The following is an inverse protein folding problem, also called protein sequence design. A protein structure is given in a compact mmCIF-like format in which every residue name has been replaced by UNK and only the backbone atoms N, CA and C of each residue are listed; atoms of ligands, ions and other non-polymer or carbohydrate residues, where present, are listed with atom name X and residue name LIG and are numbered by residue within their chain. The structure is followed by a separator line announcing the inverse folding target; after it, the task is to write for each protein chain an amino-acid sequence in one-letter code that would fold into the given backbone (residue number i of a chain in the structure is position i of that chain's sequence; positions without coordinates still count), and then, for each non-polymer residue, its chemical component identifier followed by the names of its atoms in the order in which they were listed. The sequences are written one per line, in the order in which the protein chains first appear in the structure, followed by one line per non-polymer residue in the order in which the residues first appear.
data_IF_365131212934
#
_entry.id   IF_365131212934
#
_cell.length_a   1.000
_cell.length_b   1.000
_cell.length_c   1.000
_cell.angle_alpha   90.00
_cell.angle_beta   90.00
_cell.angle_gamma   90.00
#
_symmetry.space_group_name_H-M   'P 1'
#
loop_
_entity.id
_entity.type
_entity.pdbx_description
1 polymer ?
#
# COMPACT_ATOMS: atom_id res chain seq x y z
N UNK A 1 -20.27 11.25 5.85
CA UNK A 1 -18.82 10.84 6.35
C UNK A 1 -19.22 10.19 4.40
N UNK A 2 -18.26 10.94 3.58
CA UNK A 2 -18.12 9.85 2.08
C UNK A 2 -17.45 8.98 2.61
N UNK A 3 -17.75 7.83 1.58
CA UNK A 3 -17.10 6.63 1.36
C UNK A 3 -15.10 6.82 1.54
N UNK A 4 -14.62 7.66 0.61
CA UNK A 4 -13.50 8.02 0.63
C UNK A 4 -12.81 8.13 1.69
N UNK A 5 -13.56 9.11 2.71
CA UNK A 5 -13.19 9.55 3.71
C UNK A 5 -12.86 8.13 5.28
N UNK A 6 -14.32 7.60 4.49
CA UNK A 6 -14.59 6.64 5.80
C UNK A 6 -13.30 5.73 5.37
N UNK A 7 -12.67 4.84 4.29
CA UNK A 7 -11.80 4.25 3.76
C UNK A 7 -10.29 4.68 4.24
N UNK A 8 -10.60 5.79 4.28
CA UNK A 8 -9.13 6.60 4.70
C UNK A 8 -9.10 6.64 6.24
N UNK A 9 -9.80 7.06 6.64
CA UNK A 9 -9.90 6.79 7.89
C UNK A 9 -9.50 5.09 8.82
N UNK A 10 -9.83 4.51 8.42
CA UNK A 10 -9.90 3.17 8.25
C UNK A 10 -8.56 2.53 8.19
N UNK A 11 -7.85 3.03 6.77
CA UNK A 11 -6.69 2.85 6.32
C UNK A 11 -5.71 3.74 7.86
N UNK A 12 -5.95 4.90 7.77
CA UNK A 12 -5.27 5.40 8.96
C UNK A 12 -5.20 4.65 10.55
N UNK A 13 -6.19 4.09 10.68
CA UNK A 13 -6.11 3.19 11.91
C UNK A 13 -5.38 1.47 11.96
N UNK A 14 -4.97 1.33 10.52
CA UNK A 14 -4.29 -0.09 10.03
C UNK A 14 -3.41 0.49 10.44
N UNK A 15 -2.87 1.58 9.74
CA UNK A 15 -1.29 1.95 10.04
C UNK A 15 -0.64 1.95 11.55
N UNK A 16 -1.58 2.13 12.20
CA UNK A 16 -0.86 2.25 13.86
C UNK A 16 -0.16 1.09 14.00
N UNK A 17 -0.64 -0.29 13.69
CA UNK A 17 0.15 -1.43 13.67
C UNK A 17 1.45 -1.67 13.16
N UNK A 18 2.02 -0.77 12.31
CA UNK A 18 2.97 -0.59 11.57
C UNK A 18 4.42 -1.17 12.83
N UNK A 19 5.08 -2.35 12.08
CA UNK A 19 6.39 -2.23 12.97
C UNK A 19 7.85 -1.15 12.62
N UNK A 20 7.17 0.10 11.57
CA UNK A 20 8.53 0.95 11.28
C UNK A 20 8.51 1.94 11.82
N UNK A 21 9.16 2.31 12.59
CA UNK A 21 9.60 3.57 13.87
C UNK A 21 9.52 4.99 13.26
N UNK A 22 9.71 4.38 12.14
CA UNK A 22 9.77 6.20 10.96
C UNK A 22 8.51 6.41 10.41
N UNK A 23 8.01 5.53 9.79
CA UNK A 23 6.98 5.45 8.52
C UNK A 23 6.27 4.49 8.90
N UNK A 24 4.64 5.03 9.16
CA UNK A 24 3.87 3.72 8.78
C UNK A 24 2.75 3.87 7.84
N UNK A 25 2.56 3.05 7.00
CA UNK A 25 1.57 2.85 6.17
C UNK A 25 0.55 1.98 6.40
N UNK A 26 -1.14 2.39 5.74
CA UNK A 26 -1.75 1.81 6.42
C UNK A 26 -2.57 1.57 4.37
N UNK A 27 -3.03 0.41 4.39
CA UNK A 27 -3.29 0.15 3.50
C UNK A 27 -5.39 -0.52 3.53
N UNK A 28 -6.47 -0.19 3.05
CA UNK A 28 -7.48 -0.93 2.99
C UNK A 28 -8.08 -0.79 1.53
N UNK A 29 -8.38 -2.72 1.01
CA UNK A 29 -8.60 -2.49 0.07
C UNK A 29 -10.08 -3.20 0.37
N UNK A 30 -11.40 -2.21 -0.74
CA UNK A 30 -12.31 -2.88 -0.69
C UNK A 30 -13.19 -2.63 -1.92
N UNK A 31 -14.21 -4.01 -2.07
CA UNK A 31 -14.85 -4.23 -3.14
C UNK A 31 -15.99 -3.36 -3.54
N UNK A 32 -16.14 -4.01 -5.15
CA UNK A 32 -17.10 -2.82 -5.96
C UNK A 32 -19.11 -2.69 -4.58
N UNK A 33 -18.91 -3.18 -3.82
CA UNK A 33 -20.42 -2.86 -2.97
C UNK A 33 -19.82 -2.21 -1.71
N UNK A 34 -18.58 -1.55 -1.74
CA UNK A 34 -18.22 -0.82 -0.32
C UNK A 34 -18.15 -2.30 0.82
N UNK A 35 -17.70 -3.17 0.22
CA UNK A 35 -17.06 -4.14 1.23
C UNK A 35 -15.56 -4.23 1.55
N UNK A 36 -14.89 -4.12 2.92
CA UNK A 36 -13.51 -4.17 3.52
C UNK A 36 -13.58 -5.91 2.68
N UNK A 37 -12.47 -6.31 1.76
CA UNK A 37 -11.70 -7.25 1.47
C UNK A 37 -10.25 -7.81 2.31
N UNK A 38 -9.64 -6.79 2.71
CA UNK A 38 -8.85 -6.77 3.19
C UNK A 38 -7.73 -5.63 3.76
N UNK A 39 -6.89 -5.30 4.60
CA UNK A 39 -6.27 -4.42 4.94
C UNK A 39 -4.71 -4.98 4.77
N UNK A 40 -3.36 -3.99 4.88
CA UNK A 40 -2.04 -4.12 5.05
C UNK A 40 -1.47 -2.72 5.48
N UNK A 41 -0.67 -3.14 6.44
CA UNK A 41 0.45 -1.96 6.78
C UNK A 41 1.85 -2.42 6.79
N UNK A 42 2.76 -1.75 6.70
CA UNK A 42 4.24 -1.94 6.26
C UNK A 42 4.83 -2.49 7.33
N UNK A 43 5.27 -3.88 7.50
CA UNK A 43 6.38 -4.46 8.25
C UNK A 43 7.02 -4.82 8.36
N UNK A 44 7.42 -5.98 9.17
CA UNK A 44 8.39 -7.30 9.26
C UNK A 44 7.34 -8.43 8.87
N UNK A 45 7.80 -9.02 7.82
CA UNK A 45 6.58 -11.21 7.62
C UNK A 45 6.48 -11.41 8.89
N UNK A 46 5.47 -12.25 9.16
CA UNK A 46 5.15 -12.82 10.25
C UNK A 46 6.18 -14.16 10.56
N UNK A 47 6.49 -13.87 11.87
CA UNK A 47 7.54 -14.73 12.30
C UNK A 47 8.83 -14.19 12.34
N UNK A 48 9.10 -13.35 12.02
CA UNK A 48 10.28 -12.73 11.68
C UNK A 48 10.50 -11.93 13.12
N UNK A 49 11.62 -11.91 14.00
CA UNK A 49 12.31 -11.20 15.05
C UNK A 49 11.97 -9.88 14.58
N UNK A 50 10.93 -9.00 15.28
CA UNK A 50 10.91 -7.36 14.75
C UNK A 50 11.79 -6.86 16.14
N UNK A 51 12.57 -7.48 16.92
CA UNK A 51 13.66 -6.25 18.00
C UNK A 51 14.94 -6.58 17.30
N UNK A 52 14.98 -6.95 16.32
CA UNK A 52 16.55 -6.73 15.27
C UNK A 52 16.82 -4.81 15.19
N UNK A 53 17.18 -4.09 15.62
CA UNK A 53 17.57 -2.83 15.72
C UNK A 53 18.00 -2.30 14.07
N UNK A 54 19.17 -3.57 13.87
CA UNK A 54 19.60 -2.99 12.11
C UNK A 54 18.84 -3.34 11.05
N UNK A 55 17.48 -4.06 11.39
CA UNK A 55 16.64 -4.37 10.17
C UNK A 55 15.58 -3.10 9.78
N UNK A 56 15.66 -1.91 10.93
CA UNK A 56 14.91 -0.94 11.12
C UNK A 56 16.06 0.17 9.77
N UNK A 57 17.05 0.52 9.92
CA UNK A 57 18.02 1.10 9.56
C UNK A 57 18.29 0.59 7.55
N UNK A 58 18.17 1.93 6.85
CA UNK A 58 18.53 1.87 5.81
C UNK A 58 20.24 1.52 5.35
N UNK A 59 20.73 0.29 4.88
CA UNK A 59 20.11 -0.45 3.44
C UNK A 59 19.59 -1.61 4.02
N UNK A 60 19.77 -2.02 5.21
CA UNK A 60 19.02 -3.46 5.84
C UNK A 60 17.68 -3.38 5.72
N UNK A 61 16.98 -2.51 5.97
CA UNK A 61 15.25 -2.13 6.06
C UNK A 61 14.57 -2.85 4.73
N UNK A 62 15.31 -2.32 3.68
CA UNK A 62 14.42 -2.52 2.26
C UNK A 62 14.76 -4.18 2.05
N UNK A 63 15.27 -4.89 2.83
CA UNK A 63 15.12 -6.34 2.40
C UNK A 63 14.36 -6.98 3.70
N UNK A 64 14.35 -6.29 4.61
CA UNK A 64 13.21 -7.24 6.03
C UNK A 64 11.50 -6.87 5.69
N UNK A 65 11.63 -5.35 5.57
CA UNK A 65 10.12 -5.00 5.62
C UNK A 65 9.39 -5.01 4.21
N UNK A 66 8.34 -5.48 4.73
CA UNK A 66 7.30 -5.59 3.09
C UNK A 66 6.29 -4.26 3.63
N UNK A 67 5.88 -3.83 1.97
CA UNK A 67 4.94 -2.69 1.61
C UNK A 67 3.59 -2.81 2.12
N UNK A 68 3.04 -1.88 2.71
CA UNK A 68 1.43 -1.86 3.03
C UNK A 68 1.08 -2.43 2.43
N UNK A 69 0.87 -2.38 0.47
CA UNK A 69 -0.01 -2.72 -0.46
C UNK A 69 0.22 -3.96 -0.20
N UNK A 70 1.63 -4.56 -0.86
CA UNK A 70 1.50 -6.28 -0.75
C UNK A 70 1.06 -6.90 0.56
N UNK A 71 1.21 -6.11 1.62
CA UNK A 71 1.38 -7.03 2.82
C UNK A 71 -0.67 -6.79 2.58
N UNK A 72 -1.40 -6.32 2.16
CA UNK A 72 -2.81 -6.59 2.02
C UNK A 72 -3.46 -7.28 0.96
N UNK A 73 -2.48 -7.57 0.01
CA UNK A 73 -2.50 -8.29 -1.07
C UNK A 73 -2.31 -9.88 -0.56
N UNK A 74 -1.37 -9.97 0.15
CA UNK A 74 -0.89 -11.23 0.77
C UNK A 74 -1.62 -11.95 2.05
N UNK A 75 -2.52 -10.71 2.77
CA UNK A 75 -3.86 -11.09 3.64
C UNK A 75 -4.83 -11.72 2.92
N UNK A 76 -5.15 -10.95 1.90
CA UNK A 76 -6.17 -11.64 0.76
C UNK A 76 -6.31 -12.96 0.35
N UNK A 77 -4.96 -12.70 -0.01
CA UNK A 77 -4.26 -14.10 -0.52
C UNK A 77 -4.60 -15.58 0.47
N UNK A 78 -4.26 -15.25 2.15
CA UNK A 78 -3.85 -15.94 3.39
C UNK A 78 -5.28 -16.46 3.39
N UNK A 79 -6.54 -15.72 3.15
CA UNK A 79 -7.80 -16.21 3.79
C UNK A 79 -8.47 -16.30 2.59
N UNK A 80 -8.02 -16.18 1.82
CA UNK A 80 -8.43 -17.00 0.17
C UNK A 80 -9.51 -16.03 -0.44
N UNK A 81 -9.76 -14.73 -0.37
CA UNK A 81 -10.53 -13.52 -0.91
C UNK A 81 -10.03 -13.13 -1.94
N UNK A 82 -11.19 -12.90 -3.20
CA UNK A 82 -10.25 -12.27 -4.35
C UNK A 82 -10.49 -10.90 -4.48
N UNK A 83 -9.41 -10.28 -5.07
CA UNK A 83 -8.84 -8.55 -4.88
C UNK A 83 -10.03 -8.21 -6.60
N UNK A 84 -11.05 -9.50 -7.27
CA UNK A 84 -11.12 -8.58 -8.35
C UNK A 84 -12.00 -7.15 -8.24
N UNK A 85 -11.76 -6.31 -9.25
CA UNK A 85 -12.53 -4.85 -9.33
C UNK A 85 -12.20 -4.50 -8.20
N UNK A 86 -11.68 -4.36 -7.37
CA UNK A 86 -11.48 -3.53 -6.07
C UNK A 86 -10.51 -2.50 -6.35
N UNK A 87 -10.93 -1.20 -4.59
CA UNK A 87 -10.27 -0.04 -4.92
C UNK A 87 -9.15 -0.39 -3.69
N UNK A 88 -7.83 0.18 -3.87
CA UNK A 88 -7.12 0.07 -2.43
C UNK A 88 -7.00 1.69 -1.96
N UNK A 89 -7.44 2.04 -0.94
CA UNK A 89 -7.13 3.26 -0.34
C UNK A 89 -5.99 3.10 0.49
N UNK A 90 -4.85 4.09 0.54
CA UNK A 90 -3.45 4.20 0.89
C UNK A 90 -3.13 5.27 1.98
N UNK A 91 -3.00 5.20 3.13
CA UNK A 91 -2.00 6.41 3.27
C UNK A 91 -0.99 7.49 3.20
N UNK A 92 -0.52 6.45 1.77
CA UNK A 92 0.90 7.07 1.34
C UNK A 92 0.53 7.72 0.22
N UNK A 93 1.89 8.17 -0.37
CA UNK A 93 1.34 8.69 -1.90
C UNK A 93 1.26 7.51 -3.44
N UNK A 94 1.63 7.54 -4.21
CA UNK A 94 1.80 6.68 -5.19
C UNK A 94 2.25 5.26 -4.40
N UNK A 95 1.92 4.01 -5.37
CA UNK A 95 2.57 2.73 -4.67
C UNK A 95 4.37 3.03 -5.44
N UNK A 96 4.84 2.12 -5.09
CA UNK A 96 6.24 1.86 -6.03
C UNK A 96 5.91 1.04 -6.67
N UNK A 97 6.71 0.36 -7.98
CA UNK A 97 6.81 -0.39 -8.86
C UNK A 97 6.37 -1.82 -9.29
N UNK A 98 6.89 -2.45 -7.61
CA UNK A 98 6.68 -3.20 -6.96
C UNK A 98 5.39 -3.48 -6.54
N UNK A 99 4.70 -2.88 -5.82
CA UNK A 99 3.48 -2.60 -5.48
C UNK A 99 2.15 -2.64 -6.29
N UNK A 100 2.89 -1.89 -7.24
CA UNK A 100 1.69 -1.61 -8.54
C UNK A 100 2.04 -2.22 -9.18
N UNK A 101 2.63 -3.22 -9.61
CA UNK A 101 2.69 -4.35 -10.26
C UNK A 101 1.53 -5.50 -9.77
N UNK A 102 1.92 -5.58 -8.35
CA UNK A 102 0.88 -6.50 -7.61
C UNK A 102 0.15 -6.48 -7.84
N UNK A 103 -0.33 -4.77 -7.07
CA UNK A 103 -2.10 -4.50 -7.38
C UNK A 103 -2.77 -4.78 -8.59
N UNK A 104 -2.09 -4.69 -9.49
CA UNK A 104 -2.39 -4.70 -10.86
C UNK A 104 -2.87 -5.91 -11.38
N UNK A 105 -1.88 -7.02 -10.61
CA UNK A 105 -1.97 -8.89 -10.96
C UNK A 105 -3.06 -9.33 -10.03
N UNK A 106 -3.52 -8.49 -9.25
CA UNK A 106 -4.22 -8.16 -8.06
C UNK A 106 -6.11 -8.42 -8.49
N UNK A 107 -6.07 -7.62 -9.51
CA UNK A 107 -7.16 -7.00 -10.05
C UNK A 107 -7.96 -5.60 -9.39
N UNK A 108 -7.02 -5.27 -9.16
CA UNK A 108 -7.26 -3.83 -8.39
C UNK A 108 -7.25 -3.29 -9.41
N UNK A 109 -8.96 -1.89 -9.22
CA UNK A 109 -8.82 -1.22 -10.76
C UNK A 109 -8.85 0.31 -10.69
N UNK A 110 -8.83 0.63 -9.13
CA UNK A 110 -8.77 1.66 -8.65
C UNK A 110 -7.78 1.73 -7.36
N UNK A 111 -7.25 2.81 -7.38
CA UNK A 111 -6.21 3.27 -6.16
C UNK A 111 -6.55 5.17 -5.36
N UNK A 112 -6.66 4.83 -4.44
CA UNK A 112 -7.53 6.15 -3.97
C UNK A 112 -5.75 6.51 -2.88
N UNK A 113 -5.06 7.69 -3.07
CA UNK A 113 -3.76 7.83 -2.51
C UNK A 113 -3.53 9.14 -2.18
N UNK A 114 -2.30 9.67 -1.38
CA UNK A 114 -2.31 10.91 -0.79
C UNK A 114 -1.57 11.79 -2.46
N UNK A 115 -2.03 12.84 -2.32
CA UNK A 115 -1.36 13.90 -3.39
C UNK A 115 0.26 13.99 -2.72
N UNK A 116 0.97 13.44 -2.83
CA UNK A 116 2.13 13.00 -2.77
C UNK A 116 3.22 14.20 -1.84
N UNK A 117 4.21 13.66 -0.95
CA UNK A 117 4.67 14.11 -0.04
C UNK A 117 6.08 14.77 -0.90
N UNK A 118 6.26 15.63 -1.94
CA UNK A 118 7.07 16.40 -2.67
C UNK A 118 8.65 16.34 -2.33
N UNK A 119 8.71 16.38 -0.58
CA UNK A 119 9.76 16.89 -0.44
C UNK A 119 10.75 15.85 0.23
N UNK A 120 10.31 14.40 0.11
CA UNK A 120 10.70 13.31 0.56
C UNK A 120 11.07 11.88 -1.12
N UNK A 121 10.57 12.68 -1.71
CA UNK A 121 10.49 11.79 -3.28
C UNK A 121 11.97 12.59 -4.08
N UNK A 122 13.25 12.26 -3.73
CA UNK A 122 14.12 12.24 -4.24
C UNK A 122 14.70 11.14 -4.64
N UNK A 123 15.32 10.88 -6.12
CA UNK A 123 15.97 10.08 -6.62
C UNK A 123 15.22 8.53 -6.72
N UNK A 124 15.30 7.48 -6.58
CA UNK A 124 14.24 6.50 -6.73
C UNK A 124 13.22 5.96 -6.26
N UNK A 125 12.81 6.96 -5.53
CA UNK A 125 11.43 6.58 -4.97
C UNK A 125 10.66 7.75 -6.43
N UNK A 126 11.31 8.39 -6.76
CA UNK A 126 10.34 9.07 -7.60
C UNK A 126 10.68 8.85 -8.89
N UNK A 127 11.95 8.34 -9.26
CA UNK A 127 11.39 7.69 -10.50
C UNK A 127 10.55 6.17 -10.35
N UNK A 128 10.45 5.89 -9.75
CA UNK A 128 9.90 4.38 -9.36
C UNK A 128 8.20 5.11 -9.28
N UNK A 129 8.02 6.09 -8.60
CA UNK A 129 6.63 6.72 -8.75
C UNK A 129 6.11 7.40 -10.25
N UNK A 130 6.97 7.68 -10.58
CA UNK A 130 6.50 8.21 -12.09
C UNK A 130 6.16 6.89 -13.27
N UNK A 131 6.68 6.07 -12.91
CA UNK A 131 6.89 4.44 -13.76
C UNK A 131 5.58 4.20 -13.04
N UNK A 132 5.36 3.75 -11.98
CA UNK A 132 4.50 3.31 -11.21
C UNK A 132 2.95 4.37 -11.81
N UNK A 133 3.11 5.70 -12.59
CA UNK A 133 2.10 6.17 -12.87
C UNK A 133 1.35 5.68 -14.17
N UNK A 134 2.75 5.39 -14.84
CA UNK A 134 2.44 5.16 -16.48
C UNK A 134 2.24 3.55 -16.49
N UNK A 135 2.88 2.62 -15.89
CA UNK A 135 1.87 1.59 -15.79
C UNK A 135 0.72 1.63 -15.38
N UNK A 136 0.21 1.93 -14.23
CA UNK A 136 -1.15 2.15 -13.76
C UNK A 136 -2.01 2.75 -14.74
N UNK A 137 -1.66 3.95 -15.52
CA UNK A 137 -2.68 4.18 -16.86
C UNK A 137 -2.57 3.33 -17.63
N UNK A 138 -1.64 2.69 -18.03
CA UNK A 138 -1.57 1.85 -19.68
C UNK A 138 -2.95 0.69 -18.96
N UNK A 139 -2.79 0.33 -17.89
CA UNK A 139 -3.32 -0.96 -17.52
C UNK A 139 -4.65 -0.68 -16.81
N UNK A 140 -4.98 0.83 -17.32
CA UNK A 140 -6.17 1.05 -17.00
C UNK A 140 -7.20 0.90 -15.18
N UNK A 141 -6.28 1.30 -14.57
CA UNK A 141 -6.08 1.57 -13.16
C UNK A 141 -6.28 2.94 -13.11
N UNK A 142 -7.33 3.38 -12.35
CA UNK A 142 -7.93 4.78 -12.16
C UNK A 142 -6.60 5.28 -11.04
N UNK A 143 -6.56 6.39 -11.25
CA UNK A 143 -5.45 7.02 -9.84
C UNK A 143 -6.07 8.14 -9.07
N UNK A 144 -6.84 8.22 -7.75
CA UNK A 144 -7.72 9.49 -7.32
C UNK A 144 -6.44 9.68 -6.68
N UNK A 145 -6.41 11.09 -6.16
CA UNK A 145 -5.52 12.22 -5.17
C UNK A 145 -6.59 12.45 -3.61
N UNK A 146 -6.00 12.60 -2.89
CA UNK A 146 -6.49 13.21 -1.81
C UNK A 146 -5.44 14.24 -1.15
#
# INVERSE_FOLDING_TARGET
MIWKDYFVSIAEQVKEKSKDIKTKIGAVIVGKDNEILSTGYNSFPRGLNDNVVQRQERPEKYFWFEHAERNAIYNAARIGVSLKQSTVYLTSGLPCMDCARGLVQSGVIKIVCKKHCTTKNSGKWKESQERSLILLNECGVEVEFY
#
